data_IF_455607806362
#
_entry.id   IF_455607806362
#
_cell.length_a   1.000
_cell.length_b   1.000
_cell.length_c   1.000
_cell.angle_alpha   90.00
_cell.angle_beta   90.00
_cell.angle_gamma   90.00
#
_symmetry.space_group_name_H-M   'P 1'
#
loop_
_entity.id
_entity.type
_entity.pdbx_description
1 polymer ?
#
# COMPACT_ATOMS: atom_id res chain seq x y z
N UNK A 1 5.27 -0.56 10.93
CA UNK A 1 5.78 -1.83 11.26
C UNK A 1 4.87 -2.61 11.79
N UNK A 2 4.22 -3.74 11.12
CA UNK A 2 3.77 -5.46 11.90
C UNK A 2 3.35 -6.04 10.71
N UNK A 3 4.76 -6.80 10.14
CA UNK A 3 4.20 -7.75 9.51
C UNK A 3 4.25 -9.17 10.64
N UNK A 4 3.09 -9.96 10.18
CA UNK A 4 3.16 -11.81 10.30
C UNK A 4 2.46 -11.64 11.54
N UNK A 5 1.69 -13.12 11.86
CA UNK A 5 2.08 -13.74 11.13
C UNK A 5 1.04 -15.08 10.63
N UNK A 6 0.76 -15.31 9.24
CA UNK A 6 0.08 -16.56 8.98
C UNK A 6 0.38 -17.94 10.13
N UNK A 7 -0.90 -18.32 10.18
CA UNK A 7 -1.31 -19.08 10.65
C UNK A 7 -1.85 -20.35 9.91
N UNK A 8 -0.72 -21.10 9.84
CA UNK A 8 -0.64 -22.62 9.02
C UNK A 8 -2.05 -23.36 8.84
N UNK A 9 -2.41 -23.46 7.57
CA UNK A 9 -2.70 -24.98 7.54
C UNK A 9 -2.11 -25.16 6.00
N UNK A 10 -1.16 -26.51 6.19
CA UNK A 10 -0.82 -27.34 6.07
C UNK A 10 -0.18 -28.66 6.45
N UNK A 11 -1.19 -29.41 6.76
CA UNK A 11 -1.07 -30.84 6.53
C UNK A 11 -1.93 -31.45 5.71
N UNK A 12 -1.40 -32.47 4.82
CA UNK A 12 -2.29 -33.17 3.82
C UNK A 12 -2.90 -34.37 4.12
N UNK A 13 -4.00 -34.88 2.98
CA UNK A 13 -4.27 -35.82 2.56
C UNK A 13 -4.29 -37.27 3.59
N UNK A 14 -5.42 -37.79 3.40
CA UNK A 14 -6.16 -39.34 3.32
C UNK A 14 -6.14 -40.08 4.29
N UNK A 15 -7.35 -40.21 4.77
CA UNK A 15 -7.69 -41.82 5.26
C UNK A 15 -9.08 -41.78 5.02
N UNK A 16 -9.02 -42.59 3.82
CA UNK A 16 -10.00 -43.32 3.37
C UNK A 16 -11.33 -44.29 3.95
N UNK A 17 -12.08 -44.49 4.00
CA UNK A 17 -13.36 -45.38 4.69
C UNK A 17 -13.07 -45.87 5.78
N UNK A 18 -14.38 -45.55 6.49
CA UNK A 18 -15.20 -46.48 7.39
C UNK A 18 -14.59 -46.61 8.91
N UNK A 19 -16.04 -45.59 9.15
CA UNK A 19 -16.86 -46.96 10.23
C UNK A 19 -18.18 -46.05 11.03
N UNK A 20 -19.89 -46.20 10.76
CA UNK A 20 -20.35 -46.13 11.87
C UNK A 20 -20.87 -44.98 12.00
N UNK A 21 -22.41 -44.69 11.03
CA UNK A 21 -23.15 -43.99 12.02
C UNK A 21 -23.99 -44.27 13.45
N UNK A 22 -24.83 -43.37 13.81
CA UNK A 22 -25.92 -43.92 14.53
C UNK A 22 -27.12 -42.98 13.96
N UNK A 23 -28.38 -43.56 13.32
CA UNK A 23 -29.51 -42.84 13.36
C UNK A 23 -30.15 -42.91 14.14
N UNK A 24 -30.72 -41.71 14.74
CA UNK A 24 -32.02 -41.42 15.46
C UNK A 24 -33.07 -39.97 14.59
N UNK A 25 -34.34 -40.35 13.72
CA UNK A 25 -35.65 -39.58 14.63
C UNK A 25 -35.96 -38.55 13.52
N UNK A 26 -37.52 -38.55 13.00
CA UNK A 26 -37.68 -37.39 12.01
C UNK A 26 -38.23 -36.30 13.27
N UNK A 27 -38.40 -34.75 13.05
CA UNK A 27 -38.45 -33.87 14.24
C UNK A 27 -38.81 -32.66 13.14
N UNK A 28 -39.67 -32.21 12.53
CA UNK A 28 -40.39 -30.64 12.02
C UNK A 28 -39.64 -30.06 11.81
N UNK A 29 -40.21 -28.99 10.82
CA UNK A 29 -40.35 -27.82 10.24
C UNK A 29 -39.31 -26.84 11.39
N UNK A 30 -38.57 -26.03 10.78
CA UNK A 30 -38.32 -24.93 11.33
C UNK A 30 -37.65 -23.93 10.31
N UNK A 31 -38.02 -22.78 9.93
CA UNK A 31 -37.53 -21.76 9.23
C UNK A 31 -36.52 -21.36 10.15
N UNK A 32 -34.85 -21.94 9.09
CA UNK A 32 -34.13 -21.31 9.54
C UNK A 32 -33.60 -20.19 9.09
N UNK A 33 -34.43 -18.79 9.24
CA UNK A 33 -33.88 -17.37 8.99
C UNK A 33 -32.43 -17.28 9.13
N UNK A 34 -31.45 -17.24 8.49
CA UNK A 34 -30.60 -17.20 8.48
C UNK A 34 -30.30 -15.50 9.03
N UNK A 35 -30.35 -15.25 10.26
CA UNK A 35 -30.03 -14.23 10.90
C UNK A 35 -28.02 -14.68 10.79
N UNK A 36 -27.88 -13.43 10.22
CA UNK A 36 -26.07 -13.46 10.54
C UNK A 36 -25.62 -13.22 12.09
N UNK A 37 -25.25 -14.13 12.67
CA UNK A 37 -24.64 -13.64 13.96
C UNK A 37 -23.83 -12.35 13.81
N UNK A 38 -25.01 -11.34 14.72
CA UNK A 38 -24.19 -9.71 15.14
C UNK A 38 -22.73 -9.90 15.79
N UNK A 39 -21.61 -9.66 14.68
CA UNK A 39 -20.75 -9.58 14.95
C UNK A 39 -19.95 -8.72 15.85
N UNK A 40 -20.37 -9.22 17.12
CA UNK A 40 -19.77 -8.37 18.39
C UNK A 40 -18.42 -8.60 18.84
N UNK A 41 -17.26 -8.61 17.95
CA UNK A 41 -16.34 -8.59 19.07
C UNK A 41 -14.52 -8.54 17.63
N UNK A 42 -14.65 -6.97 17.55
CA UNK A 42 -13.28 -6.68 17.49
C UNK A 42 -13.56 -5.12 16.96
N UNK A 43 -13.84 -4.13 17.70
CA UNK A 43 -13.94 -2.50 17.60
C UNK A 43 -12.40 -2.41 19.18
N UNK A 44 -11.70 -3.45 18.29
CA UNK A 44 -10.48 -2.42 18.68
C UNK A 44 -10.82 -1.00 18.48
N UNK A 45 -11.23 -0.58 19.48
CA UNK A 45 -10.67 0.77 19.00
C UNK A 45 -9.28 1.56 19.37
N UNK A 46 -8.68 2.28 17.58
CA UNK A 46 -7.38 2.19 17.81
C UNK A 46 -7.37 3.19 19.10
N UNK A 47 -7.00 3.18 20.17
CA UNK A 47 -6.31 3.95 21.16
C UNK A 47 -5.39 4.52 20.29
N UNK A 48 -5.76 6.31 19.77
CA UNK A 48 -5.38 7.21 19.08
C UNK A 48 -3.49 7.80 19.86
N UNK A 49 -2.91 6.94 19.33
CA UNK A 49 -1.27 6.99 20.07
C UNK A 49 -1.01 8.63 19.25
N UNK A 50 -1.41 9.88 19.84
CA UNK A 50 -1.19 10.87 19.81
C UNK A 50 0.47 11.20 19.50
N UNK A 51 1.27 10.83 18.34
CA UNK A 51 2.25 10.86 18.23
C UNK A 51 1.99 12.43 17.03
N UNK A 52 2.91 13.02 17.45
CA UNK A 52 2.89 14.99 16.85
C UNK A 52 3.12 14.69 15.15
N UNK A 53 3.85 13.38 14.77
CA UNK A 53 4.19 12.81 13.45
C UNK A 53 3.68 12.06 13.07
N UNK A 54 2.64 11.56 12.02
CA UNK A 54 2.31 10.05 11.01
C UNK A 54 2.70 10.03 10.19
N UNK A 55 3.40 8.84 9.98
CA UNK A 55 4.49 8.12 8.74
C UNK A 55 3.31 7.26 8.02
N UNK A 56 3.63 7.50 7.17
CA UNK A 56 2.57 6.05 6.26
C UNK A 56 3.24 6.07 5.03
N UNK A 57 3.12 4.79 4.48
CA UNK A 57 4.08 4.20 3.26
C UNK A 57 3.30 4.23 2.21
N UNK A 58 3.51 5.14 0.90
CA UNK A 58 2.86 5.73 -0.09
C UNK A 58 1.81 6.36 0.73
N UNK A 59 1.00 7.05 -0.37
CA UNK A 59 -0.17 7.87 -0.28
C UNK A 59 -1.14 7.84 -1.51
N UNK A 60 -2.68 7.98 -1.03
CA UNK A 60 -3.81 8.17 -1.78
C UNK A 60 -3.48 8.44 -3.22
N UNK A 61 -2.55 9.66 -3.19
CA UNK A 61 -2.16 10.56 -4.65
C UNK A 61 -1.31 9.14 -5.57
N UNK A 62 -0.61 8.86 -4.42
CA UNK A 62 0.88 7.78 -5.28
C UNK A 62 -0.53 6.69 -5.97
N UNK A 63 -1.06 6.01 -5.46
CA UNK A 63 -1.91 5.00 -6.01
C UNK A 63 -2.68 5.59 -7.23
N UNK A 64 -3.14 6.85 -7.69
CA UNK A 64 -3.96 7.18 -8.37
C UNK A 64 -2.84 7.65 -9.43
N UNK A 65 -1.93 8.42 -8.84
CA UNK A 65 -1.37 8.88 -10.04
C UNK A 65 0.20 7.75 -10.53
N UNK A 66 0.25 7.27 -9.84
CA UNK A 66 1.15 5.83 -10.55
C UNK A 66 0.69 4.96 -11.03
N UNK A 67 -0.25 4.12 -10.01
CA UNK A 67 -0.51 2.57 -9.88
C UNK A 67 -1.61 2.53 -10.96
N UNK A 68 -2.58 3.17 -10.96
CA UNK A 68 -3.91 3.38 -11.72
C UNK A 68 -3.20 3.98 -13.08
N UNK A 69 -2.67 5.24 -13.16
CA UNK A 69 -2.28 5.78 -14.22
C UNK A 69 -0.97 4.87 -15.25
N UNK A 70 -0.46 3.79 -14.40
CA UNK A 70 0.74 3.16 -15.21
C UNK A 70 -0.57 1.68 -15.40
N UNK A 71 -1.66 1.54 -14.89
CA UNK A 71 -2.52 0.14 -15.32
C UNK A 71 -2.93 0.81 -16.75
N UNK A 72 -3.41 1.95 -16.89
CA UNK A 72 -4.44 2.94 -18.18
C UNK A 72 -3.43 3.04 -19.07
N UNK A 73 -1.76 3.63 -19.15
CA UNK A 73 -1.51 3.42 -20.03
C UNK A 73 -0.75 2.38 -20.74
N UNK A 74 -0.52 1.20 -19.99
CA UNK A 74 -0.20 0.06 -19.95
C UNK A 74 -1.14 -0.95 -21.05
N UNK A 75 -2.66 -0.08 -20.95
CA UNK A 75 -3.82 -0.82 -22.12
C UNK A 75 -4.19 -2.27 -21.14
N UNK A 76 -3.77 -2.26 -19.63
CA UNK A 76 -4.63 -3.24 -18.48
C UNK A 76 -6.14 -3.04 -17.93
N UNK A 77 -6.28 -1.41 -18.04
CA UNK A 77 -7.28 -1.25 -17.78
C UNK A 77 -8.52 -0.57 -18.71
N UNK A 78 -9.29 -0.79 -18.45
CA UNK A 78 -10.08 -0.43 -19.45
C UNK A 78 -10.57 1.29 -19.04
N UNK A 79 -11.14 2.31 -20.09
CA UNK A 79 -11.92 3.49 -20.02
C UNK A 79 -12.21 3.68 -18.66
N UNK A 80 -13.43 2.72 -18.82
CA UNK A 80 -14.97 3.16 -17.92
C UNK A 80 -14.38 3.02 -16.91
N UNK A 81 -13.31 1.90 -16.10
CA UNK A 81 -12.53 1.85 -15.28
C UNK A 81 -12.08 2.67 -14.51
N UNK A 82 -10.91 3.32 -15.28
CA UNK A 82 -9.93 4.36 -15.06
C UNK A 82 -11.11 5.77 -14.43
N UNK A 83 -11.89 6.26 -15.08
CA UNK A 83 -12.98 6.96 -15.28
C UNK A 83 -13.74 7.26 -13.72
N UNK A 84 -14.16 6.04 -13.44
CA UNK A 84 -14.83 5.45 -12.33
C UNK A 84 -13.58 5.46 -11.41
N UNK A 85 -12.87 4.96 -11.32
CA UNK A 85 -11.45 5.06 -9.73
C UNK A 85 -11.36 6.46 -10.21
N UNK A 86 -10.88 7.83 -11.20
CA UNK A 86 -11.14 8.81 -11.01
C UNK A 86 -11.70 10.05 -10.20
N UNK A 87 -12.92 9.58 -10.83
CA UNK A 87 -14.26 10.27 -9.64
C UNK A 87 -14.31 9.61 -8.15
N UNK A 88 -14.20 8.44 -8.21
CA UNK A 88 -13.69 7.79 -6.86
C UNK A 88 -12.71 8.93 -5.96
N UNK A 89 -11.82 8.72 -6.44
CA UNK A 89 -10.41 9.68 -6.10
C UNK A 89 -10.91 10.93 -5.56
N UNK A 90 -11.16 11.88 -6.54
CA UNK A 90 -12.03 13.21 -6.06
C UNK A 90 -12.89 13.06 -5.07
N UNK A 91 -13.84 12.21 -5.04
CA UNK A 91 -14.60 12.24 -4.07
C UNK A 91 -13.80 12.40 -2.85
N UNK A 92 -12.98 11.13 -2.62
CA UNK A 92 -12.40 10.91 -1.15
C UNK A 92 -11.30 12.18 -0.81
N UNK A 93 -10.59 12.76 -2.21
CA UNK A 93 -9.74 13.61 -1.73
C UNK A 93 -10.55 14.92 -1.64
N UNK A 94 -11.96 15.10 -2.11
CA UNK A 94 -12.84 16.10 -1.41
C UNK A 94 -13.92 15.80 -0.26
N UNK A 95 -14.01 15.05 0.08
CA UNK A 95 -14.51 14.95 1.89
C UNK A 95 -13.65 14.22 2.38
N UNK A 96 -12.93 13.51 2.48
CA UNK A 96 -11.94 13.27 3.58
C UNK A 96 -10.50 14.41 3.87
N UNK A 97 -9.96 14.04 4.59
CA UNK A 97 -8.85 14.84 5.09
C UNK A 97 -7.86 13.94 4.59
N UNK A 98 -7.40 14.01 4.09
CA UNK A 98 -5.92 13.69 3.58
C UNK A 98 -5.18 14.41 3.04
N UNK A 99 -4.47 15.62 4.09
CA UNK A 99 -3.73 16.72 3.83
C UNK A 99 -2.31 15.76 4.34
N UNK A 100 -1.21 16.26 3.90
CA UNK A 100 0.29 15.36 3.91
C UNK A 100 1.02 16.86 3.72
N UNK A 101 1.99 17.18 5.27
CA UNK A 101 2.70 18.34 5.32
C UNK A 101 4.35 18.06 4.32
N UNK A 102 4.66 16.82 4.31
CA UNK A 102 5.77 16.40 3.78
C UNK A 102 5.66 14.91 2.65
N UNK A 103 6.34 15.07 1.48
CA UNK A 103 6.26 13.89 0.47
C UNK A 103 7.73 13.39 0.33
N UNK A 104 8.58 12.26 1.35
CA UNK A 104 9.83 11.72 1.39
C UNK A 104 9.79 10.92 -0.05
N UNK A 105 10.34 11.08 -1.00
CA UNK A 105 10.97 10.27 -2.05
C UNK A 105 12.17 9.96 -1.81
N UNK A 106 12.02 8.24 -1.72
CA UNK A 106 13.27 7.31 -1.92
C UNK A 106 13.34 7.08 -3.14
N UNK A 107 14.64 7.59 -3.98
CA UNK A 107 14.46 7.64 -5.09
C UNK A 107 15.78 6.53 -5.65
N UNK A 108 15.44 5.77 -6.74
CA UNK A 108 16.67 4.61 -6.45
C UNK A 108 15.99 4.10 -8.20
N UNK A 109 17.29 3.80 -8.49
CA UNK A 109 17.42 3.19 -10.21
C UNK A 109 16.58 1.67 -10.27
N UNK A 110 15.93 1.76 -11.45
CA UNK A 110 14.80 0.05 -11.63
C UNK A 110 15.71 -0.98 -11.84
N UNK A 111 16.80 -0.92 -11.69
CA UNK A 111 18.19 -2.18 -11.66
C UNK A 111 18.24 -2.45 -10.20
N UNK A 112 18.87 -1.42 -9.93
CA UNK A 112 18.84 -1.71 -7.97
C UNK A 112 17.32 -2.17 -7.00
N UNK A 113 15.89 -1.61 -7.28
CA UNK A 113 14.87 -1.88 -7.23
C UNK A 113 14.91 -3.68 -7.74
N UNK A 114 14.95 -3.82 -8.93
CA UNK A 114 15.02 -5.23 -9.33
C UNK A 114 15.05 -5.90 -8.37
N UNK A 115 17.08 -5.79 -8.15
CA UNK A 115 18.31 -6.74 -7.74
C UNK A 115 17.20 -6.86 -6.49
N UNK A 116 16.90 -5.98 -5.61
CA UNK A 116 15.98 -5.52 -4.31
C UNK A 116 14.71 -6.41 -3.98
N UNK A 117 14.25 -6.61 -5.24
CA UNK A 117 12.66 -7.35 -5.58
C UNK A 117 13.35 -9.16 -5.46
N UNK A 118 14.50 -9.14 -6.29
CA UNK A 118 14.82 -10.59 -6.44
C UNK A 118 15.73 -11.23 -4.98
N UNK A 119 16.21 -10.27 -4.26
CA UNK A 119 16.84 -10.58 -3.15
C UNK A 119 15.64 -10.79 -1.70
N UNK A 120 14.42 -10.27 -2.09
CA UNK A 120 13.05 -10.51 -1.10
C UNK A 120 12.86 -11.62 -1.52
N UNK A 121 12.40 -12.14 -2.40
CA UNK A 121 12.21 -13.64 -2.57
C UNK A 121 10.76 -13.81 -2.64
N UNK A 122 9.42 -12.91 -2.99
CA UNK A 122 8.47 -13.11 -2.98
C UNK A 122 7.72 -14.13 -3.79
N UNK A 123 6.84 -15.07 -3.99
CA UNK A 123 6.35 -15.85 -5.45
C UNK A 123 5.65 -14.81 -6.27
N UNK A 124 4.75 -13.97 -5.59
CA UNK A 124 3.56 -13.11 -6.37
C UNK A 124 4.32 -11.56 -7.28
N UNK A 125 6.07 -11.76 -6.77
CA UNK A 125 6.81 -10.60 -7.32
C UNK A 125 7.68 -11.05 -8.23
N UNK A 126 7.69 -12.53 -8.54
CA UNK A 126 8.98 -13.01 -9.10
C UNK A 126 8.64 -12.72 -11.02
N UNK A 127 7.50 -12.29 -10.98
CA UNK A 127 6.87 -12.23 -12.48
C UNK A 127 7.21 -10.90 -12.80
N UNK A 128 7.38 -9.92 -11.81
CA UNK A 128 7.66 -8.64 -12.45
C UNK A 128 9.04 -8.64 -13.46
N UNK A 129 8.10 -7.82 -14.24
CA UNK A 129 9.46 -7.64 -15.47
C UNK A 129 10.15 -6.70 -15.19
N UNK A 130 11.43 -6.48 -15.72
CA UNK A 130 11.98 -5.22 -15.34
C UNK A 130 11.34 -3.48 -16.26
N UNK A 131 10.78 -3.68 -16.95
CA UNK A 131 10.05 -2.94 -17.77
C UNK A 131 9.01 -1.96 -17.20
N UNK A 132 8.11 -3.04 -16.44
CA UNK A 132 7.18 -2.77 -15.42
C UNK A 132 8.06 -1.58 -14.30
N UNK A 133 8.98 -2.21 -13.47
CA UNK A 133 9.54 -1.05 -12.57
C UNK A 133 10.30 0.22 -13.48
N UNK A 134 10.50 0.14 -14.60
CA UNK A 134 11.08 1.32 -15.09
C UNK A 134 10.03 2.36 -15.66
N UNK A 135 8.96 1.92 -16.27
CA UNK A 135 7.66 2.46 -16.16
C UNK A 135 6.90 3.13 -14.92
N UNK A 136 6.91 2.67 -13.68
CA UNK A 136 6.88 3.31 -12.60
C UNK A 136 7.73 4.34 -12.22
N UNK A 137 8.93 4.03 -12.29
CA UNK A 137 10.01 4.98 -11.89
C UNK A 137 10.12 6.38 -12.98
N UNK A 138 9.81 5.92 -14.27
CA UNK A 138 9.34 7.36 -15.10
C UNK A 138 8.17 8.01 -14.44
N UNK A 139 7.29 7.49 -14.07
CA UNK A 139 5.88 8.05 -13.44
C UNK A 139 6.51 8.31 -12.17
N UNK A 140 7.42 8.15 -11.46
CA UNK A 140 7.59 8.86 -9.99
C UNK A 140 8.01 10.62 -10.55
N UNK A 141 9.29 10.60 -11.47
CA UNK A 141 9.87 11.45 -12.03
C UNK A 141 9.05 12.25 -12.74
N UNK A 142 8.44 11.90 -13.22
CA UNK A 142 7.32 12.20 -13.90
C UNK A 142 6.89 13.50 -12.89
N UNK A 143 5.65 13.16 -11.95
CA UNK A 143 5.03 13.69 -10.58
C UNK A 143 5.99 14.14 -10.05
N UNK A 144 7.17 14.01 -9.57
CA UNK A 144 7.46 14.44 -8.53
C UNK A 144 8.73 15.32 -8.32
N UNK A 145 9.42 15.01 -9.78
CA UNK A 145 10.61 15.83 -10.09
C UNK A 145 10.36 16.98 -11.47
N UNK A 146 9.98 16.17 -12.27
CA UNK A 146 9.29 16.88 -13.49
C UNK A 146 8.58 18.09 -13.43
N UNK A 147 7.45 17.80 -12.45
CA UNK A 147 6.29 18.71 -12.55
C UNK A 147 5.51 18.86 -13.75
N UNK A 148 4.84 16.92 -13.48
CA UNK A 148 4.11 16.22 -14.56
C UNK A 148 2.56 16.93 -14.46
N UNK A 149 1.17 16.70 -15.07
CA UNK A 149 0.29 17.36 -15.47
C UNK A 149 -0.24 16.82 -13.79
N UNK A 150 0.19 15.83 -12.52
CA UNK A 150 -0.78 16.07 -11.50
C UNK A 150 0.07 16.84 -10.18
N UNK A 151 -0.75 17.61 -9.85
CA UNK A 151 -0.93 18.58 -8.45
C UNK A 151 0.29 17.69 -7.97
N UNK A 152 0.68 18.85 -7.07
CA UNK A 152 2.10 18.25 -5.74
C UNK A 152 1.84 18.90 -4.98
N UNK A 153 1.36 17.99 -3.18
CA UNK A 153 0.04 18.65 -2.66
C UNK A 153 1.25 19.15 -1.23
N UNK A 154 2.23 18.68 -1.25
CA UNK A 154 3.48 18.67 -0.46
C UNK A 154 4.73 19.28 -1.17
N UNK A 155 5.36 19.69 -0.25
CA UNK A 155 7.28 19.95 -0.48
C UNK A 155 7.97 18.34 -0.85
N UNK A 156 8.27 18.27 -1.48
CA UNK A 156 9.09 17.24 -2.28
C UNK A 156 10.37 16.91 -1.62
N UNK A 157 10.71 16.06 -0.62
CA UNK A 157 12.18 15.83 -0.41
C UNK A 157 12.10 14.08 -0.67
N UNK A 158 13.53 15.03 -1.61
CA UNK A 158 14.56 13.49 -2.59
C UNK A 158 15.78 13.09 -2.01
N UNK A 159 15.65 11.44 -1.78
CA UNK A 159 17.09 10.76 -0.63
C UNK A 159 17.07 10.04 -1.69
N UNK A 160 18.82 10.02 -1.94
CA UNK A 160 18.84 9.12 -2.93
C UNK A 160 19.41 7.79 -2.41
N UNK A 161 18.50 6.51 -2.75
CA UNK A 161 18.57 5.10 -1.70
C UNK A 161 18.91 4.53 -2.47
N UNK A 162 20.14 4.64 -4.00
CA UNK A 162 20.30 3.35 -4.19
C UNK A 162 21.67 2.63 -3.57
N UNK A 163 22.22 3.12 -2.16
CA UNK A 163 23.18 3.21 -1.42
C UNK A 163 23.00 1.91 -0.46
N UNK A 164 23.93 1.09 0.45
CA UNK A 164 23.71 0.60 1.31
C UNK A 164 23.09 1.02 3.01
N UNK A 165 22.53 -0.10 3.44
CA UNK A 165 21.99 0.46 4.69
C UNK A 165 22.67 1.48 5.76
N UNK A 166 23.87 1.10 5.61
CA UNK A 166 24.52 1.84 6.65
C UNK A 166 24.21 3.27 6.07
N UNK A 167 24.57 3.67 4.88
CA UNK A 167 25.00 4.83 4.18
C UNK A 167 23.23 5.86 4.33
N UNK A 168 22.60 4.96 4.10
CA UNK A 168 20.53 5.14 4.55
C UNK A 168 20.36 5.62 6.16
N UNK A 169 21.13 4.82 6.77
CA UNK A 169 20.81 5.21 8.01
C UNK A 169 21.59 6.66 8.51
N UNK A 170 22.87 7.17 7.62
CA UNK A 170 23.35 8.31 7.85
C UNK A 170 22.32 9.13 6.90
N UNK A 171 22.30 9.21 6.10
CA UNK A 171 21.05 10.24 5.27
C UNK A 171 20.02 10.39 6.18
N UNK A 172 19.07 9.52 6.47
CA UNK A 172 17.98 9.58 6.89
C UNK A 172 18.00 10.17 8.76
N UNK A 173 19.55 10.22 9.32
CA UNK A 173 19.83 10.97 10.33
C UNK A 173 20.07 12.47 9.90
N UNK A 174 20.46 12.69 8.74
CA UNK A 174 21.02 14.05 7.96
C UNK A 174 19.36 14.75 8.17
N UNK A 175 18.77 13.84 7.40
CA UNK A 175 17.44 14.90 7.54
C UNK A 175 16.46 14.55 8.27
N UNK A 176 16.44 14.29 9.35
CA UNK A 176 15.64 13.57 10.72
C UNK A 176 14.90 15.20 11.20
N UNK A 177 15.38 15.96 10.95
CA UNK A 177 14.91 17.42 11.55
C UNK A 177 14.21 17.77 10.19
N UNK A 178 14.45 17.78 9.07
CA UNK A 178 13.22 18.24 8.04
C UNK A 178 12.29 17.04 8.13
N UNK A 179 12.27 16.01 8.35
CA UNK A 179 11.18 15.00 8.28
C UNK A 179 10.47 15.28 9.21
N UNK A 180 10.80 15.58 10.14
CA UNK A 180 9.99 15.56 11.84
C UNK A 180 9.51 16.89 12.20
N UNK A 181 9.66 18.01 11.58
CA UNK A 181 9.52 19.37 11.78
C UNK A 181 9.18 20.14 10.62
N UNK A 182 8.56 19.84 9.48
CA UNK A 182 8.39 20.62 8.38
C UNK A 182 8.12 22.18 8.22
N UNK A 183 7.57 22.56 9.56
CA UNK A 183 7.47 23.97 9.86
C UNK A 183 8.28 24.94 9.74
N UNK A 184 9.70 24.17 9.85
CA UNK A 184 10.57 25.35 9.99
C UNK A 184 11.31 26.00 8.93
N UNK A 185 10.92 26.13 7.63
CA UNK A 185 11.36 26.41 6.47
C UNK A 185 10.42 27.18 5.75
N UNK A 186 10.07 28.50 7.09
CA UNK A 186 9.85 29.79 6.57
C UNK A 186 11.05 30.54 6.56
N UNK A 187 12.23 30.31 4.94
CA UNK A 187 12.67 31.43 4.67
C UNK A 187 12.01 31.83 3.56
N UNK A 188 11.56 33.31 4.03
CA UNK A 188 11.63 34.56 2.98
C UNK A 188 13.35 34.83 3.00
N UNK A 189 13.49 35.95 2.12
CA UNK A 189 12.35 37.04 1.34
C UNK A 189 11.56 36.99 -0.16
#
# INVERSE_FOLDING_TARGET
MLLQPLRSWATWTLCREGLRSPAWGPGKRGAQRWAWPRDKENEKEKKSVMSPVRLMERSIHSARYIFVENLYRSRKMPEVDYVVLSEWFDWIVKNTDVSMDLIVYLRTTPETCYQRLKMRCREEEKVIPLEYLDAIHHLYEEWLIKGGPFPIVAPVLVIEADHDMQKMLELLEQNRDRILTPGNQKHGP
#
